data_IF_547006084662
#
_entry.id   IF_547006084662
#
_cell.length_a   1.000
_cell.length_b   1.000
_cell.length_c   1.000
_cell.angle_alpha   90.00
_cell.angle_beta   90.00
_cell.angle_gamma   90.00
#
_symmetry.space_group_name_H-M   'P 1'
#
loop_
_entity.id
_entity.type
_entity.pdbx_description
1 polymer ?
#
# COMPACT_ATOMS: atom_id res chain seq x y z
N UNK A 1 5.13 13.59 -0.57
CA UNK A 1 4.77 13.19 -2.26
C UNK A 1 4.36 12.54 -2.46
N UNK A 2 3.74 12.20 -3.92
CA UNK A 2 3.87 10.92 -4.07
C UNK A 2 4.76 10.25 -4.82
N UNK A 3 5.05 8.77 -5.03
CA UNK A 3 6.03 8.07 -5.24
C UNK A 3 5.53 6.96 -5.56
N UNK A 4 6.34 6.08 -6.85
CA UNK A 4 5.87 4.77 -7.23
C UNK A 4 5.82 3.78 -5.40
N UNK A 5 5.86 2.75 -5.77
CA UNK A 5 5.85 1.70 -4.54
C UNK A 5 7.32 1.61 -4.35
N UNK A 6 8.03 1.23 -5.17
CA UNK A 6 9.45 0.99 -5.02
C UNK A 6 9.97 2.18 -4.40
N UNK A 7 10.11 3.34 -4.87
CA UNK A 7 10.65 4.65 -4.05
C UNK A 7 10.08 4.54 -2.91
N UNK A 8 8.52 4.92 -3.00
CA UNK A 8 8.23 5.05 -1.47
C UNK A 8 8.82 3.67 -0.52
N UNK A 9 9.57 3.17 -0.66
CA UNK A 9 10.10 1.60 0.17
C UNK A 9 11.31 2.23 0.53
N UNK A 10 11.91 2.51 -0.39
CA UNK A 10 13.90 2.73 -0.88
C UNK A 10 13.91 4.18 0.49
N UNK A 11 13.00 5.10 1.22
CA UNK A 11 12.66 6.38 1.55
C UNK A 11 12.53 5.78 3.19
N UNK A 12 11.90 4.78 3.55
CA UNK A 12 11.43 4.37 4.38
C UNK A 12 13.16 4.13 5.66
N UNK A 13 12.89 4.64 6.20
CA UNK A 13 14.30 4.54 7.58
C UNK A 13 13.96 3.02 8.00
N UNK A 14 15.24 2.77 8.78
CA UNK A 14 15.18 0.89 9.26
C UNK A 14 14.26 1.34 10.14
N UNK A 15 13.20 -0.08 10.64
CA UNK A 15 12.44 -0.29 11.37
C UNK A 15 10.74 0.48 11.02
N UNK A 16 10.71 1.67 10.39
CA UNK A 16 9.66 1.99 9.70
C UNK A 16 8.76 1.18 8.78
N UNK A 17 7.12 0.92 8.90
CA UNK A 17 6.41 0.60 8.46
C UNK A 17 5.04 1.36 7.68
N UNK A 18 5.10 0.76 6.52
CA UNK A 18 3.72 1.10 5.56
C UNK A 18 2.26 1.61 6.24
N UNK A 19 1.37 1.88 5.98
CA UNK A 19 0.03 2.12 6.31
C UNK A 19 -0.64 2.07 5.13
N UNK A 20 -1.61 0.55 5.43
CA UNK A 20 -2.40 1.10 3.64
C UNK A 20 -3.64 1.41 4.36
N UNK A 21 -4.07 2.33 3.12
CA UNK A 21 -5.40 3.03 3.79
C UNK A 21 -6.18 2.92 2.37
N UNK A 22 -7.77 2.46 2.95
CA UNK A 22 -9.25 2.06 1.74
C UNK A 22 -9.62 3.19 1.98
N UNK A 23 -10.14 4.00 1.11
CA UNK A 23 -10.72 5.61 1.52
C UNK A 23 -12.61 5.28 1.43
N UNK A 24 -12.85 4.54 2.17
CA UNK A 24 -14.58 4.89 1.97
C UNK A 24 -15.24 6.12 2.09
N UNK A 25 -16.38 6.47 1.78
CA UNK A 25 -17.47 7.56 2.19
C UNK A 25 -17.32 7.94 3.25
N UNK A 26 -17.84 6.88 4.44
CA UNK A 26 -17.94 7.39 5.89
C UNK A 26 -16.53 7.04 6.42
N UNK A 27 -16.01 6.10 6.34
CA UNK A 27 -14.54 5.25 7.13
C UNK A 27 -13.46 5.53 6.03
N UNK A 28 -12.28 5.26 6.74
CA UNK A 28 -11.62 4.82 5.92
C UNK A 28 -10.65 3.48 6.83
N UNK A 29 -10.52 2.43 6.00
CA UNK A 29 -10.09 1.16 6.65
C UNK A 29 -8.36 1.37 6.52
N UNK A 30 -7.79 0.62 7.73
CA UNK A 30 -6.53 0.80 8.32
C UNK A 30 -6.18 -0.14 8.40
N UNK A 31 -4.50 -0.74 7.47
CA UNK A 31 -4.18 -1.87 7.81
C UNK A 31 -2.09 -1.54 7.72
N UNK A 32 -1.18 -2.19 8.17
CA UNK A 32 -0.08 -1.57 8.62
C UNK A 32 0.76 -3.05 8.49
N UNK A 33 2.20 -2.56 7.67
CA UNK A 33 2.96 -3.85 7.16
C UNK A 33 4.07 -4.39 8.51
N UNK A 34 4.15 -5.35 8.45
CA UNK A 34 5.74 -5.43 9.18
C UNK A 34 6.92 -4.59 8.90
N UNK A 35 7.51 -4.32 9.29
CA UNK A 35 8.96 -3.86 9.10
C UNK A 35 9.92 -4.24 8.11
N UNK A 36 9.42 -5.87 7.52
CA UNK A 36 10.34 -6.08 6.23
C UNK A 36 9.48 -6.10 4.91
N UNK A 37 8.26 -5.52 5.01
CA UNK A 37 7.30 -5.49 3.81
C UNK A 37 7.13 -6.49 2.84
N UNK A 38 6.34 -7.35 4.15
CA UNK A 38 6.21 -8.84 3.95
C UNK A 38 4.59 -8.91 4.13
N UNK A 39 4.26 -8.26 5.66
CA UNK A 39 2.44 -8.80 5.71
C UNK A 39 1.79 -7.91 6.45
N UNK A 40 0.85 -7.89 6.03
CA UNK A 40 -0.41 -7.09 5.79
C UNK A 40 -1.05 -7.06 7.33
N UNK A 41 -1.41 -6.16 8.20
CA UNK A 41 -2.12 -6.74 9.11
C UNK A 41 -3.00 -5.69 9.30
N UNK A 42 -4.70 -5.67 9.50
CA UNK A 42 -5.86 -4.88 9.40
C UNK A 42 -5.31 -4.04 10.98
N UNK A 43 -5.99 -2.97 11.41
CA UNK A 43 -5.39 -2.10 12.50
C UNK A 43 -6.72 -1.43 12.65
N UNK A 44 -8.28 -1.50 12.50
CA UNK A 44 -9.22 -1.34 11.91
C UNK A 44 -9.81 0.19 11.41
N UNK A 45 -10.41 0.60 11.54
CA UNK A 45 -11.06 1.25 10.73
C UNK A 45 -11.31 3.19 11.39
N UNK A 46 -10.85 4.28 10.70
CA UNK A 46 -11.22 5.97 10.98
C UNK A 46 -12.59 6.02 10.49
N UNK A 47 -13.44 7.06 11.63
CA UNK A 47 -14.71 7.03 11.09
C UNK A 47 -14.61 8.72 10.50
N UNK A 48 -14.55 9.06 9.18
CA UNK A 48 -14.43 9.84 8.96
C UNK A 48 -15.13 11.31 9.41
N UNK A 49 -15.28 12.58 9.70
CA UNK A 49 -15.61 13.36 10.52
C UNK A 49 -15.47 14.47 9.86
N UNK A 50 -14.78 15.68 10.25
CA UNK A 50 -14.21 16.78 9.50
C UNK A 50 -12.45 16.14 9.48
N UNK A 51 -12.01 16.76 8.27
CA UNK A 51 -10.92 16.19 8.03
C UNK A 51 -9.73 16.69 8.65
N UNK A 52 -9.69 17.57 9.49
CA UNK A 52 -9.16 18.31 10.54
C UNK A 52 -9.03 17.22 11.71
N UNK A 53 -9.83 16.58 12.46
CA UNK A 53 -10.33 15.67 13.58
C UNK A 53 -9.59 14.28 12.92
N UNK A 54 -10.02 14.14 11.52
CA UNK A 54 -9.57 12.64 10.98
C UNK A 54 -8.45 12.36 10.75
N UNK A 55 -7.27 13.94 10.14
CA UNK A 55 -5.73 14.14 10.48
C UNK A 55 -5.28 13.97 11.84
N UNK A 56 -5.91 14.52 12.62
CA UNK A 56 -5.58 14.45 14.02
C UNK A 56 -5.52 12.91 14.64
N UNK A 57 -6.24 11.87 14.13
CA UNK A 57 -6.44 10.65 14.41
C UNK A 57 -5.85 9.96 14.09
N UNK A 58 -5.40 9.79 12.94
CA UNK A 58 -4.57 9.49 11.61
C UNK A 58 -3.25 10.10 12.31
N UNK A 59 -2.23 10.90 12.45
CA UNK A 59 -1.28 11.15 13.20
C UNK A 59 -1.16 10.53 14.35
N UNK A 60 -2.16 10.09 15.36
CA UNK A 60 -1.72 9.02 16.63
C UNK A 60 -1.17 8.07 15.83
N UNK A 61 -2.09 7.46 15.02
CA UNK A 61 -1.61 6.35 14.21
C UNK A 61 -0.38 6.09 13.27
N UNK A 62 0.13 6.98 13.10
CA UNK A 62 1.35 7.18 12.19
C UNK A 62 2.70 7.20 13.12
N UNK A 63 2.18 7.43 14.68
CA UNK A 63 3.21 7.61 15.35
C UNK A 63 3.31 6.32 15.82
N UNK A 64 1.78 5.70 16.81
CA UNK A 64 2.43 4.65 17.33
C UNK A 64 2.64 3.32 16.71
N UNK A 65 2.50 3.33 15.17
CA UNK A 65 2.55 2.54 14.21
C UNK A 65 4.44 2.58 14.22
N UNK A 66 4.93 4.01 14.60
CA UNK A 66 5.95 4.02 13.77
C UNK A 66 6.12 4.41 11.98
N UNK A 67 4.96 4.83 11.54
CA UNK A 67 5.12 4.76 9.56
C UNK A 67 5.79 5.84 9.12
N UNK A 68 6.44 5.33 7.85
CA UNK A 68 6.96 6.36 7.12
C UNK A 68 6.50 6.30 5.47
N UNK A 69 5.16 5.63 5.83
CA UNK A 69 4.70 5.78 4.14
C UNK A 69 3.12 5.01 4.45
N UNK A 70 2.38 5.66 3.08
CA UNK A 70 0.99 5.20 3.44
C UNK A 70 0.93 4.80 1.52
N UNK A 71 0.36 3.78 1.56
CA UNK A 71 0.00 3.47 0.41
C UNK A 71 -1.71 2.96 0.51
N UNK A 72 -2.60 3.92 -0.52
CA UNK A 72 -3.43 4.42 -0.75
C UNK A 72 -4.21 3.65 -1.92
N UNK A 73 -5.62 2.97 -1.74
CA UNK A 73 -6.11 2.44 -2.47
C UNK A 73 -6.23 2.79 -3.39
N UNK A 74 -6.59 2.90 -4.89
CA UNK A 74 -6.99 3.48 -5.83
C UNK A 74 -8.03 2.62 -7.12
N UNK A 75 -9.54 2.85 -6.73
CA UNK A 75 -10.27 2.21 -7.22
C UNK A 75 -10.56 3.28 -8.82
N UNK A 76 -9.78 1.97 -9.37
CA UNK A 76 -9.65 1.97 -11.27
C UNK A 76 -10.77 1.32 -11.41
N UNK A 77 -11.30 1.56 -13.06
CA UNK A 77 -12.14 0.82 -13.60
C UNK A 77 -11.64 -0.17 -14.15
N UNK A 78 -12.16 -1.30 -14.71
CA UNK A 78 -11.50 -2.31 -15.64
C UNK A 78 -10.55 -2.43 -16.56
N UNK A 79 -11.28 -0.87 -17.48
CA UNK A 79 -9.85 -0.60 -18.34
C UNK A 79 -9.27 0.16 -17.93
N UNK A 80 -9.20 0.60 -16.69
CA UNK A 80 -7.50 1.42 -16.39
C UNK A 80 -8.10 3.09 -15.97
N UNK A 81 -9.16 3.38 -16.85
CA UNK A 81 -10.04 4.68 -16.29
C UNK A 81 -10.12 5.19 -14.81
N UNK A 82 -9.87 6.47 -14.42
CA UNK A 82 -10.90 6.59 -13.10
C UNK A 82 -12.35 7.18 -13.22
N UNK A 83 -12.75 6.72 -12.43
CA UNK A 83 -13.73 7.26 -11.71
C UNK A 83 -14.15 8.42 -10.56
N UNK A 84 -14.89 9.05 -9.80
CA UNK A 84 -15.60 9.49 -9.19
C UNK A 84 -14.64 9.00 -7.97
N UNK A 85 -14.88 7.99 -7.37
CA UNK A 85 -13.93 7.59 -5.88
C UNK A 85 -12.47 7.79 -6.26
N UNK A 86 -11.86 7.13 -7.60
CA UNK A 86 -10.49 7.67 -7.61
C UNK A 86 -10.10 9.00 -7.46
N UNK A 87 -10.73 10.14 -8.15
CA UNK A 87 -10.87 11.07 -7.97
C UNK A 87 -11.02 12.10 -6.43
N UNK A 88 -11.70 11.04 -6.03
CA UNK A 88 -12.32 11.44 -4.15
C UNK A 88 -11.01 11.31 -3.45
N UNK A 89 -10.80 9.84 -3.90
CA UNK A 89 -9.31 9.35 -2.51
C UNK A 89 -7.51 9.70 -3.46
N UNK A 90 -7.70 10.76 -4.57
CA UNK A 90 -6.71 11.65 -4.72
C UNK A 90 -6.77 12.95 -4.26
N UNK A 91 -8.27 13.36 -3.75
CA UNK A 91 -8.29 14.36 -3.42
C UNK A 91 -8.01 14.53 -1.82
N UNK A 92 -8.17 13.38 -1.26
CA UNK A 92 -7.73 12.66 0.37
C UNK A 92 -6.42 12.94 0.74
N UNK A 93 -6.00 12.31 -0.34
CA UNK A 93 -4.31 11.97 -0.62
C UNK A 93 -3.55 13.54 -0.56
N UNK A 94 -3.99 14.28 -1.35
CA UNK A 94 -3.66 15.66 -1.68
C UNK A 94 -3.81 16.31 -0.26
N UNK A 95 -5.05 16.16 0.43
CA UNK A 95 -5.68 17.01 1.44
C UNK A 95 -4.28 16.61 2.11
N UNK A 96 -4.00 15.34 2.69
CA UNK A 96 -3.03 14.86 3.45
C UNK A 96 -2.18 15.21 3.67
N UNK A 97 -1.60 15.35 2.25
CA UNK A 97 -0.26 16.37 2.16
C UNK A 97 0.23 17.90 2.18
N UNK A 98 -1.29 18.65 2.32
CA UNK A 98 -1.12 19.57 2.21
C UNK A 98 -1.44 20.25 3.89
N UNK A 99 -1.19 19.10 4.82
CA UNK A 99 -1.47 19.02 6.35
C UNK A 99 -0.77 18.68 7.05
N UNK A 100 0.66 18.25 6.56
CA UNK A 100 2.12 18.08 7.14
C UNK A 100 1.66 18.79 8.29
N UNK A 101 1.51 20.26 8.81
CA UNK A 101 1.49 20.64 10.09
C UNK A 101 0.68 20.08 11.20
N UNK A 102 -0.46 19.38 10.34
CA UNK A 102 -1.31 18.07 11.29
C UNK A 102 -0.59 16.97 11.50
N UNK A 103 -0.50 16.32 10.63
CA UNK A 103 0.51 14.83 10.53
C UNK A 103 1.67 14.94 11.77
N UNK A 104 2.50 15.86 11.48
CA UNK A 104 4.04 16.17 12.00
C UNK A 104 5.01 15.49 11.35
N UNK A 105 4.70 15.99 10.26
CA UNK A 105 5.77 15.09 8.96
C UNK A 105 4.87 15.51 7.67
N UNK A 106 5.94 15.19 6.51
CA UNK A 106 5.59 15.41 5.06
C UNK A 106 5.38 13.85 4.59
N UNK A 107 4.05 14.02 4.62
CA UNK A 107 3.74 12.32 3.73
C UNK A 107 3.81 12.15 2.64
N UNK A 108 4.46 10.93 2.77
CA UNK A 108 4.86 10.24 1.42
C UNK A 108 4.29 9.19 1.63
N UNK A 109 3.64 9.31 0.18
CA UNK A 109 2.63 8.19 -0.60
C UNK A 109 2.76 7.79 -1.60
N UNK A 110 2.28 6.26 -1.81
CA UNK A 110 2.20 5.65 -3.13
C UNK A 110 0.42 5.42 -3.45
N UNK A 111 0.41 5.45 -4.62
CA UNK A 111 -1.16 4.86 -5.10
C UNK A 111 -1.26 3.58 -5.03
N UNK A 112 -2.17 2.43 -4.79
CA UNK A 112 -1.94 0.97 -5.24
C UNK A 112 -3.60 0.79 -6.04
N UNK A 113 -3.21 -0.30 -7.48
CA UNK A 113 -4.26 -0.23 -8.45
C UNK A 113 -5.33 -1.55 -7.12
N UNK A 114 -6.68 -1.50 -6.77
CA UNK A 114 -7.47 -2.40 -6.53
C UNK A 114 -7.64 -3.32 -6.92
N UNK A 115 -7.73 -3.04 -8.49
CA UNK A 115 -7.99 -4.48 -9.35
C UNK A 115 -7.52 -5.62 -9.16
N UNK A 116 -6.56 -5.65 -8.14
CA UNK A 116 -5.47 -7.05 -8.11
C UNK A 116 -5.80 -7.83 -6.91
N UNK A 117 -6.36 -7.06 -5.62
CA UNK A 117 -7.34 -7.72 -4.99
C UNK A 117 -8.10 -8.18 -4.83
N UNK A 118 -9.57 -7.55 -5.47
CA UNK A 118 -10.88 -8.49 -4.88
C UNK A 118 -10.99 -9.48 -4.95
N UNK A 119 -10.47 -9.87 -6.57
CA UNK A 119 -11.13 -11.24 -7.30
C UNK A 119 -10.38 -12.30 -6.08
N UNK A 120 -9.40 -12.47 -6.10
CA UNK A 120 -8.59 -13.25 -4.96
C UNK A 120 -8.91 -13.53 -3.92
N UNK A 121 -9.79 -12.81 -3.26
CA UNK A 121 -10.12 -12.41 -1.84
C UNK A 121 -11.78 -13.05 -1.69
N UNK A 122 -12.30 -12.60 -2.64
CA UNK A 122 -13.72 -13.07 -2.90
C UNK A 122 -13.50 -14.75 -3.02
N UNK A 123 -12.52 -15.06 -3.95
CA UNK A 123 -12.35 -16.64 -4.08
C UNK A 123 -11.66 -17.68 -2.68
N UNK A 124 -10.91 -17.08 -1.68
CA UNK A 124 -10.46 -17.44 -0.61
C UNK A 124 -11.65 -18.22 0.07
N UNK A 125 -12.57 -16.73 0.49
CA UNK A 125 -13.37 -16.80 1.35
C UNK A 125 -14.56 -17.73 1.07
N UNK A 126 -14.54 -18.17 -0.38
CA UNK A 126 -15.80 -19.29 -1.16
C UNK A 126 -15.17 -20.28 -0.89
N UNK A 127 -13.92 -20.75 -0.18
CA UNK A 127 -13.30 -22.07 0.44
C UNK A 127 -13.41 -22.27 1.22
N UNK A 128 -13.81 -21.07 2.26
CA UNK A 128 -13.96 -21.37 3.81
C UNK A 128 -15.22 -21.30 3.98
N UNK A 129 -16.12 -22.28 3.85
CA UNK A 129 -17.39 -23.30 4.05
C UNK A 129 -18.16 -22.18 5.29
N UNK A 130 -19.31 -22.28 4.56
CA UNK A 130 -20.71 -21.82 5.44
C UNK A 130 -20.47 -20.20 6.03
N UNK A 131 -20.31 -19.39 5.20
CA UNK A 131 -20.45 -18.07 5.28
C UNK A 131 -21.65 -17.57 4.65
N UNK A 132 -22.55 -16.94 5.55
CA UNK A 132 -23.62 -16.17 4.74
C UNK A 132 -23.08 -14.51 4.09
N UNK A 133 -23.48 -14.08 2.76
CA UNK A 133 -23.58 -13.65 1.51
C UNK A 133 -23.13 -12.09 2.38
N UNK A 134 -24.21 -11.86 3.56
CA UNK A 134 -24.15 -10.55 4.25
C UNK A 134 -22.60 -10.46 5.21
N UNK A 135 -22.35 -11.45 5.60
CA UNK A 135 -21.14 -11.75 6.38
C UNK A 135 -19.60 -11.46 6.21
N UNK A 136 -20.22 -11.91 4.71
CA UNK A 136 -19.01 -12.35 4.04
C UNK A 136 -18.58 -10.66 3.66
N UNK A 137 -19.38 -10.00 3.10
CA UNK A 137 -19.34 -9.00 3.20
C UNK A 137 -18.54 -7.89 4.17
N UNK A 138 -19.05 -8.15 5.48
CA UNK A 138 -19.08 -7.46 6.26
C UNK A 138 -17.27 -7.36 6.54
N UNK A 139 -16.80 -9.17 6.48
CA UNK A 139 -15.50 -9.65 6.56
C UNK A 139 -14.34 -9.17 5.40
N UNK A 140 -15.02 -8.59 4.05
CA UNK A 140 -14.00 -8.27 3.13
C UNK A 140 -14.08 -6.22 3.60
N UNK A 141 -15.13 -5.64 3.95
CA UNK A 141 -14.96 -4.27 4.13
C UNK A 141 -14.10 -4.22 5.34
N UNK A 142 -14.29 -5.21 6.42
CA UNK A 142 -12.79 -4.89 7.58
C UNK A 142 -11.18 -5.60 6.91
N UNK A 143 -11.33 -6.06 6.11
CA UNK A 143 -10.25 -6.58 5.64
C UNK A 143 -9.51 -6.11 4.34
N UNK A 144 -10.34 -5.04 4.08
CA UNK A 144 -10.26 -4.37 2.55
C UNK A 144 -9.05 -3.39 2.39
N UNK A 145 -8.33 -2.95 3.34
CA UNK A 145 -7.09 -2.34 3.63
C UNK A 145 -5.94 -3.18 3.99
N UNK A 146 -5.81 -4.16 4.43
CA UNK A 146 -5.38 -5.40 4.39
C UNK A 146 -4.72 -5.59 3.21
N UNK A 147 -5.68 -6.17 2.57
CA UNK A 147 -5.79 -6.83 1.25
C UNK A 147 -5.05 -5.52 0.37
N UNK A 148 -5.28 -4.60 -0.02
CA UNK A 148 -4.61 -3.61 -0.60
C UNK A 148 -3.04 -2.93 -0.29
N UNK A 149 -2.70 -3.12 0.95
CA UNK A 149 -2.06 -3.06 1.26
C UNK A 149 -1.11 -4.45 1.12
N UNK A 150 -1.41 -5.54 1.39
CA UNK A 150 -0.50 -7.17 1.21
C UNK A 150 -0.07 -7.26 -0.52
N UNK A 151 -1.55 -6.74 -1.51
CA UNK A 151 -0.83 -6.71 -2.81
C UNK A 151 0.17 -5.54 -3.57
N UNK A 152 -0.02 -4.52 -2.95
CA UNK A 152 1.62 -3.70 -2.49
C UNK A 152 2.50 -4.52 -2.17
N UNK A 153 2.40 -5.03 -1.02
CA UNK A 153 3.87 -5.59 -0.61
C UNK A 153 4.39 -6.70 -1.37
N UNK A 154 3.54 -7.60 -1.89
CA UNK A 154 3.31 -8.56 -2.75
C UNK A 154 4.18 -7.73 -4.55
N UNK A 155 3.90 -7.18 -4.74
CA UNK A 155 4.67 -6.33 -5.94
C UNK A 155 5.71 -5.95 -5.92
N UNK A 156 5.62 -5.20 -4.36
CA UNK A 156 7.14 -4.65 -3.86
C UNK A 156 8.22 -5.94 -3.62
N UNK A 157 7.97 -6.99 -3.46
CA UNK A 157 8.73 -8.37 -3.18
C UNK A 157 9.14 -8.88 -4.78
N UNK A 158 8.28 -8.97 -5.49
CA UNK A 158 8.68 -9.00 -6.86
C UNK A 158 9.38 -8.88 -7.47
N UNK A 159 9.54 -7.29 -7.84
CA UNK A 159 10.05 -6.05 -8.07
C UNK A 159 11.67 -6.13 -7.66
N UNK A 160 11.44 -6.39 -6.47
CA UNK A 160 12.67 -6.25 -5.69
C UNK A 160 13.54 -7.68 -5.60
N UNK A 161 12.63 -8.89 -6.41
CA UNK A 161 13.23 -10.23 -6.67
C UNK A 161 14.26 -9.85 -8.19
N UNK A 162 13.03 -9.34 -9.03
CA UNK A 162 13.33 -8.96 -10.78
C UNK A 162 14.52 -8.19 -10.93
N UNK A 163 14.57 -6.88 -9.91
CA UNK A 163 16.28 -5.97 -10.19
C UNK A 163 17.02 -6.73 -9.18
N UNK A 164 17.05 -8.02 -8.40
CA UNK A 164 18.41 -8.52 -7.91
C UNK A 164 18.56 -9.75 -9.21
N UNK A 165 17.98 -10.36 -9.67
CA UNK A 165 18.21 -11.46 -10.32
C UNK A 165 18.78 -10.35 -11.88
N UNK A 166 18.38 -9.67 -12.23
CA UNK A 166 19.11 -8.73 -12.92
C UNK A 166 20.56 -8.30 -13.08
N UNK A 167 20.70 -7.80 -11.99
CA UNK A 167 21.80 -7.27 -11.37
C UNK A 167 23.04 -8.33 -11.41
N UNK A 168 22.44 -9.85 -10.99
CA UNK A 168 23.26 -10.95 -10.75
C UNK A 168 23.64 -11.45 -11.84
N UNK A 169 22.93 -11.54 -13.02
CA UNK A 169 23.17 -11.15 -14.38
C UNK A 169 24.14 -10.45 -15.49
N UNK A 170 24.06 -9.25 -14.66
CA UNK A 170 24.87 -7.90 -15.31
C UNK A 170 26.16 -7.83 -15.01
N UNK A 171 26.49 -8.90 -13.72
CA UNK A 171 27.87 -8.75 -13.03
C UNK A 171 28.44 -9.92 -14.22
N UNK A 172 27.98 -11.29 -14.13
CA UNK A 172 28.02 -12.27 -14.86
C UNK A 172 28.91 -12.08 -16.14
N UNK A 173 27.95 -10.97 -16.97
CA UNK A 173 28.06 -10.83 -18.18
C UNK A 173 29.64 -9.82 -18.41
N UNK A 174 29.55 -8.97 -16.95
CA UNK A 174 30.45 -7.91 -17.29
C UNK A 174 31.82 -8.78 -16.58
N UNK A 175 31.89 -9.52 -16.18
CA UNK A 175 33.08 -10.69 -15.81
C UNK A 175 33.56 -11.62 -16.88
N UNK A 176 32.75 -11.69 -18.18
CA UNK A 176 33.61 -12.24 -19.24
C UNK A 176 34.02 -11.35 -19.88
N UNK A 177 33.59 -10.72 -20.08
CA UNK A 177 34.25 -9.91 -21.50
C UNK A 177 36.36 -9.15 -20.95
N UNK A 178 36.89 -9.41 -19.58
CA UNK A 178 37.69 -9.18 -19.47
C UNK A 178 39.19 -9.97 -19.32
N UNK A 179 39.05 -11.48 -19.66
CA UNK A 179 39.72 -12.09 -20.01
C UNK A 179 40.07 -13.06 -21.60
N UNK A 180 40.63 -11.59 -22.33
CA UNK A 180 41.45 -12.29 -23.33
C UNK A 180 42.44 -11.12 -23.75
N UNK A 181 43.44 -11.18 -23.07
CA UNK A 181 44.10 -9.53 -23.52
C UNK A 181 45.75 -10.05 -22.88
N UNK A 182 46.91 -11.20 -22.68
CA UNK A 182 47.82 -11.39 -23.04
C UNK A 182 48.48 -13.00 -23.01
N UNK A 183 48.46 -13.07 -24.43
CA UNK A 183 49.42 -14.17 -24.92
C UNK A 183 50.02 -13.39 -26.38
#
# INVERSE_FOLDING_TARGET
MIHTLPELAARLGRGQRLLGLDVGTKTVGMAVSDPNFVVASPIGTLKRTKFTQDARELSRTLRDYGIGGLVIGLPLNMDGSEGPRAESTRAFAKNLMERSDLLGWDAEIAFWDERLSTSAVERFMIGEADMTRKRRDEVVDKMAAAYILQGALDALAHIRRMEREQRERDEEDGNDSGGDGDA
#
